data_IF_984401151355
#
_entry.id   IF_984401151355
#
_cell.length_a   1.000
_cell.length_b   1.000
_cell.length_c   1.000
_cell.angle_alpha   90.00
_cell.angle_beta   90.00
_cell.angle_gamma   90.00
#
_symmetry.space_group_name_H-M   'P 1'
#
loop_
_entity.id
_entity.type
_entity.pdbx_description
1 polymer ?
#
# COMPACT_ATOMS: atom_id res chain seq x y z
N UNK A 1 4.77 -2.48 9.58
CA UNK A 1 4.75 -2.88 7.96
C UNK A 1 3.42 -1.87 7.64
N UNK A 2 3.89 -1.45 6.28
CA UNK A 2 2.80 -0.52 5.36
C UNK A 2 3.13 -1.09 4.14
N UNK A 3 1.74 -1.33 3.86
CA UNK A 3 1.09 -1.60 2.53
C UNK A 3 0.75 -0.49 1.50
N UNK A 4 1.50 -0.26 0.14
CA UNK A 4 0.78 1.00 -0.82
C UNK A 4 0.08 -0.04 -1.87
N UNK A 5 -1.30 0.59 -2.22
CA UNK A 5 -2.11 0.08 -2.82
C UNK A 5 -1.44 1.02 -4.14
N UNK A 6 -0.84 0.29 -5.03
CA UNK A 6 -0.02 1.38 -6.13
C UNK A 6 1.09 2.15 -5.92
N UNK A 7 1.81 2.13 -6.95
CA UNK A 7 3.09 2.46 -6.77
C UNK A 7 3.39 3.39 -8.34
N UNK A 8 2.34 4.12 -8.43
CA UNK A 8 2.68 5.56 -9.40
C UNK A 8 3.52 6.35 -9.16
N UNK A 9 3.08 7.30 -9.14
CA UNK A 9 3.76 9.12 -9.28
C UNK A 9 4.21 8.98 -7.48
N UNK A 10 2.20 9.03 -6.87
CA UNK A 10 2.32 9.31 -5.07
C UNK A 10 2.96 8.23 -4.29
N UNK A 11 2.61 6.91 -4.79
CA UNK A 11 2.80 5.89 -4.47
C UNK A 11 4.26 5.79 -4.09
N UNK A 12 5.14 5.73 -4.94
CA UNK A 12 6.64 5.81 -5.71
C UNK A 12 7.40 6.86 -4.84
N UNK A 13 6.88 8.10 -4.14
CA UNK A 13 7.11 9.21 -3.30
C UNK A 13 7.16 9.04 -1.83
N UNK A 14 5.74 8.33 -1.98
CA UNK A 14 5.62 7.91 -0.31
C UNK A 14 6.61 6.79 -0.17
N UNK A 15 7.04 5.69 -0.79
CA UNK A 15 7.59 4.95 -0.06
C UNK A 15 9.33 4.96 0.05
N UNK A 16 9.74 5.95 -1.19
CA UNK A 16 10.64 6.79 -0.70
C UNK A 16 11.20 7.07 0.23
N UNK A 17 9.97 7.93 0.67
CA UNK A 17 10.04 9.06 2.33
C UNK A 17 9.93 7.78 3.41
N UNK A 18 9.61 7.02 3.44
CA UNK A 18 9.11 5.97 4.38
C UNK A 18 10.66 5.48 4.64
N UNK A 19 10.98 5.03 3.66
CA UNK A 19 12.66 4.44 3.77
C UNK A 19 13.52 5.40 3.59
N UNK A 20 13.59 6.48 4.20
CA UNK A 20 14.32 7.51 4.40
C UNK A 20 14.69 7.70 5.74
N UNK A 21 13.73 7.43 6.57
CA UNK A 21 13.53 7.55 7.85
C UNK A 21 14.96 6.58 8.92
N UNK A 22 14.82 6.81 9.93
CA UNK A 22 15.95 6.74 10.44
C UNK A 22 15.93 4.96 10.66
N UNK A 23 14.73 4.58 11.12
CA UNK A 23 13.87 3.08 11.35
C UNK A 23 12.79 3.27 10.20
N UNK A 24 13.08 2.86 9.20
CA UNK A 24 12.06 2.48 8.33
C UNK A 24 11.46 1.29 8.10
N UNK A 25 9.91 1.72 8.36
CA UNK A 25 9.32 0.37 7.99
C UNK A 25 9.51 -0.61 6.99
N UNK A 26 8.93 -1.65 7.29
CA UNK A 26 8.93 -2.66 6.04
C UNK A 26 7.67 -2.09 4.92
N UNK A 27 7.64 -2.37 4.08
CA UNK A 27 6.60 -1.43 2.89
C UNK A 27 6.53 -2.70 1.78
N UNK A 28 5.86 -2.88 1.79
CA UNK A 28 4.98 -3.84 0.64
C UNK A 28 4.16 -3.30 0.15
N UNK A 29 3.90 -3.63 -1.55
CA UNK A 29 3.30 -2.90 -2.44
C UNK A 29 2.59 -3.52 -3.04
N UNK A 30 0.97 -3.34 -3.95
CA UNK A 30 0.68 -4.16 -5.08
C UNK A 30 -0.49 -3.42 -5.96
N UNK A 31 -0.25 -4.16 -6.86
CA UNK A 31 -0.30 -2.97 -8.52
C UNK A 31 -0.98 -4.03 -9.61
N UNK A 32 -1.08 -3.49 -10.31
CA UNK A 32 -1.55 -4.42 -11.75
C UNK A 32 -0.72 -4.55 -12.54
N UNK A 33 0.52 -3.68 -12.63
CA UNK A 33 1.68 -3.93 -13.50
C UNK A 33 2.86 -4.48 -12.65
N UNK A 34 3.27 -5.63 -12.87
CA UNK A 34 4.46 -5.92 -12.53
C UNK A 34 5.89 -5.09 -12.73
N UNK A 35 5.40 -4.23 -14.06
CA UNK A 35 6.67 -3.67 -14.72
C UNK A 35 7.04 -2.70 -13.54
N UNK A 36 5.85 -1.93 -13.14
CA UNK A 36 5.88 -0.61 -12.22
C UNK A 36 6.23 -1.11 -10.68
N UNK A 37 5.89 -2.27 -10.20
CA UNK A 37 5.96 -2.92 -8.91
C UNK A 37 7.59 -3.04 -9.03
N UNK A 38 7.88 -3.54 -9.97
CA UNK A 38 9.58 -3.85 -10.02
C UNK A 38 10.51 -2.56 -9.61
N UNK A 39 9.99 -1.61 -10.50
CA UNK A 39 11.14 -0.68 -10.61
C UNK A 39 10.92 0.03 -9.42
N UNK A 40 9.68 0.58 -8.85
CA UNK A 40 9.44 0.66 -7.64
C UNK A 40 10.36 0.11 -6.73
N UNK A 41 10.81 -1.27 -6.34
CA UNK A 41 11.20 -1.84 -5.83
C UNK A 41 13.25 -1.48 -5.87
N UNK A 42 13.43 -1.91 -7.46
CA UNK A 42 14.57 -0.98 -7.84
C UNK A 42 14.65 0.06 -7.18
N UNK A 43 13.77 0.93 -7.42
CA UNK A 43 14.86 2.46 -6.65
C UNK A 43 14.63 2.29 -5.13
N UNK A 44 13.95 1.40 -3.97
CA UNK A 44 14.35 1.37 -2.99
C UNK A 44 13.00 2.04 -2.49
N UNK A 45 12.41 2.24 -3.28
CA UNK A 45 10.81 2.84 -2.57
C UNK A 45 9.61 1.63 -1.26
N UNK A 46 9.98 0.29 -2.09
CA UNK A 46 9.58 -1.19 -1.67
C UNK A 46 10.44 -1.96 -1.16
N UNK A 47 10.15 -2.45 -0.34
CA UNK A 47 10.78 -4.14 -0.07
C UNK A 47 10.34 -5.23 -0.75
N UNK A 48 9.15 -5.03 -1.23
CA UNK A 48 8.45 -6.10 -1.54
C UNK A 48 7.01 -5.95 -2.23
N UNK A 49 6.52 -6.68 -3.29
CA UNK A 49 5.05 -6.36 -3.65
C UNK A 49 4.53 -8.01 -4.28
N UNK A 50 3.23 -7.51 -4.35
CA UNK A 50 2.42 -8.28 -5.27
C UNK A 50 1.60 -8.31 -5.91
N UNK A 51 0.76 -9.23 -6.75
CA UNK A 51 -0.01 -9.11 -7.89
C UNK A 51 -1.51 -9.17 -6.81
N UNK A 52 -1.33 -10.04 -6.10
CA UNK A 52 -2.25 -9.96 -5.54
C UNK A 52 -2.59 -9.19 -3.70
N UNK A 53 -3.63 -8.40 -3.83
CA UNK A 53 -3.95 -7.42 -2.81
C UNK A 53 -3.44 -7.53 -1.85
N UNK A 54 -4.56 -8.94 -1.68
CA UNK A 54 -4.74 -9.77 0.11
C UNK A 54 -3.57 -10.26 0.55
N UNK A 55 -2.31 -10.97 -0.33
CA UNK A 55 -0.96 -11.22 0.16
C UNK A 55 -0.07 -9.98 0.59
N UNK A 56 -0.86 -8.79 -0.43
CA UNK A 56 0.62 -8.04 0.29
C UNK A 56 -0.07 -7.10 1.91
N UNK A 57 -1.49 -7.15 1.67
CA UNK A 57 -2.04 -6.76 3.56
C UNK A 57 -1.86 -7.17 4.15
N UNK A 58 -1.62 -8.67 3.63
CA UNK A 58 -1.92 -9.36 5.20
C UNK A 58 -1.23 -9.28 6.82
N UNK A 59 0.04 -8.52 6.50
CA UNK A 59 0.58 -8.16 7.95
C UNK A 59 0.86 -6.65 7.99
N UNK A 60 -0.09 -5.84 7.01
CA UNK A 60 -0.24 -4.76 7.32
C UNK A 60 -0.61 -3.83 8.48
N UNK A 61 -0.25 -2.94 8.88
CA UNK A 61 -0.87 -2.17 10.42
C UNK A 61 -1.21 -0.89 9.60
N UNK A 62 -0.45 -0.64 8.39
CA UNK A 62 -1.16 0.59 7.46
C UNK A 62 -1.42 0.51 6.25
N UNK A 63 -2.43 0.48 5.21
CA UNK A 63 -2.75 0.42 4.18
C UNK A 63 -3.05 1.65 3.45
N UNK A 64 -2.04 2.24 2.56
CA UNK A 64 -2.35 3.78 1.71
C UNK A 64 -2.53 3.23 0.27
N UNK A 65 -3.98 3.81 0.32
CA UNK A 65 -4.14 3.48 -1.42
C UNK A 65 -3.83 4.69 -1.85
N UNK A 66 -2.85 4.38 -3.30
CA UNK A 66 -2.14 5.30 -3.98
C UNK A 66 -2.76 5.43 -4.94
N UNK A 67 -3.65 5.21 -5.30
CA UNK A 67 -4.43 4.47 -6.77
C UNK A 67 -5.82 5.35 -6.91
N UNK A 68 -5.91 6.00 -8.48
CA UNK A 68 -6.83 6.85 -8.77
C UNK A 68 -8.49 6.45 -7.62
N UNK A 69 -9.24 7.43 -7.56
CA UNK A 69 -10.10 7.54 -6.31
C UNK A 69 -11.08 6.48 -6.96
N UNK A 70 -11.50 6.49 -8.89
CA UNK A 70 -12.48 5.52 -8.98
C UNK A 70 -11.70 4.00 -8.54
N UNK A 71 -10.85 3.84 -8.31
CA UNK A 71 -10.59 2.41 -7.92
C UNK A 71 -10.18 1.91 -6.59
N UNK A 72 -10.67 2.94 -5.85
CA UNK A 72 -10.44 2.56 -4.21
C UNK A 72 -11.78 1.82 -3.75
N UNK A 73 -12.98 1.87 -4.16
CA UNK A 73 -14.26 1.00 -3.63
C UNK A 73 -13.36 -0.16 -4.33
N UNK A 74 -12.74 -0.72 -5.41
CA UNK A 74 -12.60 -1.89 -5.78
C UNK A 74 -11.26 -2.44 -4.85
N UNK A 75 -10.59 -2.02 -4.74
CA UNK A 75 -8.95 -2.45 -3.65
C UNK A 75 -9.79 -2.45 -2.35
N UNK A 76 -10.75 -1.85 -1.74
CA UNK A 76 -11.02 -1.97 -0.04
C UNK A 76 -11.75 -3.44 -0.38
N UNK A 77 -12.61 -3.58 -1.30
CA UNK A 77 -13.25 -4.96 -1.60
C UNK A 77 -12.56 -6.18 -1.77
N UNK A 78 -11.11 -5.74 -2.54
CA UNK A 78 -10.08 -6.87 -2.67
C UNK A 78 -8.90 -7.42 -1.30
N UNK A 79 -9.28 -6.16 -0.22
CA UNK A 79 -8.15 -6.30 0.70
C UNK A 79 -9.31 -6.70 2.14
N UNK A 80 -10.31 -5.85 2.25
CA UNK A 80 -11.54 -5.93 3.23
C UNK A 80 -10.96 -7.63 4.25
N UNK A 81 -11.23 -8.62 4.07
CA UNK A 81 -10.74 -9.53 4.29
C UNK A 81 -9.61 -10.15 4.78
N UNK A 82 -8.62 -9.45 4.39
CA UNK A 82 -7.01 -10.14 4.44
C UNK A 82 -6.36 -8.76 5.79
N UNK A 83 -7.34 -8.31 6.03
CA UNK A 83 -6.54 -6.97 6.69
C UNK A 83 -6.66 -7.68 8.44
N UNK A 84 -5.36 -7.28 8.88
CA UNK A 84 -5.28 -7.85 10.30
C UNK A 84 -6.15 -6.73 11.03
N UNK A 85 -6.95 -7.01 12.34
CA UNK A 85 -7.75 -6.47 12.99
C UNK A 85 -6.91 -5.28 13.78
N UNK A 86 -7.43 -4.02 13.49
CA UNK A 86 -6.95 -3.11 14.35
C UNK A 86 -5.97 -1.94 12.70
N UNK A 87 -6.02 -2.65 12.03
CA UNK A 87 -5.50 -2.05 10.70
C UNK A 87 -6.12 -0.62 10.03
N UNK A 88 -5.41 0.33 9.63
CA UNK A 88 -5.81 1.39 9.30
C UNK A 88 -5.79 1.65 7.44
N UNK A 89 -6.61 1.78 7.15
CA UNK A 89 -6.68 1.92 5.41
C UNK A 89 -7.33 3.11 5.36
N UNK A 90 -6.09 4.42 4.75
CA UNK A 90 -6.44 5.77 4.06
C UNK A 90 -6.15 5.48 2.42
N UNK A 91 -6.29 6.78 2.01
CA UNK A 91 -5.61 7.00 0.72
C UNK A 91 -5.15 8.68 1.03
N UNK A 92 -4.45 8.73 -0.42
CA UNK A 92 -3.50 9.85 -0.56
C UNK A 92 -4.42 10.98 -1.06
N UNK A 93 -5.32 10.59 -2.04
CA UNK A 93 -6.44 11.59 -2.51
C UNK A 93 -7.75 12.21 -1.58
N UNK A 94 -7.52 11.79 -0.48
CA UNK A 94 -8.65 12.07 0.18
C UNK A 94 -8.37 12.60 1.65
N UNK A 95 -9.03 12.63 2.48
CA UNK A 95 -8.78 13.08 3.87
C UNK A 95 -9.61 12.29 4.77
N UNK A 96 -10.15 11.30 4.36
CA UNK A 96 -10.68 10.05 4.38
C UNK A 96 -10.44 9.06 5.25
N UNK A 97 -10.44 8.62 6.37
CA UNK A 97 -9.39 7.50 6.97
C UNK A 97 -10.82 6.20 7.30
N UNK A 98 -10.39 5.05 7.38
CA UNK A 98 -11.10 3.86 7.56
C UNK A 98 -10.77 2.89 8.67
N UNK A 99 -11.03 2.86 9.38
CA UNK A 99 -10.42 1.95 10.65
C UNK A 99 -11.28 0.50 10.75
N UNK A 100 -10.04 -0.34 10.17
CA UNK A 100 -10.92 -1.59 10.49
C UNK A 100 -10.54 -2.24 11.78
N UNK A 101 -11.59 -2.30 12.61
CA UNK A 101 -11.72 -2.81 13.83
C UNK A 101 -12.50 -4.31 13.95
N UNK A 102 -11.59 -5.34 14.39
CA UNK A 102 -12.36 -6.69 14.16
C UNK A 102 -11.93 -7.40 15.71
#
# INVERSE_FOLDING_TARGET
MIALGGVGLMGGSLGLRLKALPSPPRVAAFGRTEKTLRRAQERGAIDSWSLDPAEAVRDADIVVLCAPVRTIPEQMTAIAQSLKPGAIVTDVGSTKEWIIAE
#
